data_IF_703464155867
#
_entry.id   IF_703464155867
#
_cell.length_a   1.000
_cell.length_b   1.000
_cell.length_c   1.000
_cell.angle_alpha   90.00
_cell.angle_beta   90.00
_cell.angle_gamma   90.00
#
_symmetry.space_group_name_H-M   'P 1'
#
loop_
_entity.id
_entity.type
_entity.pdbx_description
1 polymer ?
#
# COMPACT_ATOMS: atom_id res chain seq x y z
N UNK A 1 -24.28 -4.75 2.06
CA UNK A 1 -23.90 -6.54 1.89
C UNK A 1 -22.94 -6.86 1.73
N UNK A 2 -21.95 -7.31 2.50
CA UNK A 2 -20.65 -7.95 2.08
C UNK A 2 -20.58 -9.02 0.98
N UNK A 3 -20.42 -9.01 0.10
CA UNK A 3 -20.46 -10.01 -0.96
C UNK A 3 -19.12 -10.97 -0.56
N UNK A 4 -19.62 -12.08 0.16
CA UNK A 4 -18.23 -13.49 0.27
C UNK A 4 -18.24 -14.01 -1.64
N UNK A 5 -16.53 -13.48 -2.06
CA UNK A 5 -16.42 -14.30 -2.70
C UNK A 5 -15.57 -15.53 -2.42
N UNK A 6 -15.52 -16.55 -2.94
CA UNK A 6 -15.16 -17.66 -2.16
C UNK A 6 -13.64 -17.78 -2.36
N UNK A 7 -13.11 -18.10 -1.51
CA UNK A 7 -12.18 -18.07 -1.83
C UNK A 7 -11.47 -19.32 -2.94
N UNK A 8 -11.19 -18.99 -4.17
CA UNK A 8 -10.68 -20.23 -4.82
C UNK A 8 -9.18 -19.98 -4.42
N UNK A 9 -8.23 -21.05 -4.58
CA UNK A 9 -7.29 -21.22 -4.16
C UNK A 9 -6.64 -20.41 -5.68
N UNK A 10 -5.64 -19.27 -5.41
CA UNK A 10 -5.08 -18.80 -6.94
C UNK A 10 -3.80 -19.03 -6.73
N UNK A 11 -4.22 -20.26 -7.88
CA UNK A 11 -2.99 -21.15 -8.24
C UNK A 11 -2.65 -20.06 -9.35
N UNK A 12 -1.77 -19.47 -9.08
CA UNK A 12 -0.91 -18.22 -10.22
C UNK A 12 0.18 -19.46 -10.08
N UNK A 13 0.01 -19.49 -11.52
CA UNK A 13 0.87 -20.35 -12.34
C UNK A 13 1.61 -19.22 -13.29
N UNK A 14 2.89 -18.45 -12.71
CA UNK A 14 3.98 -18.04 -13.04
C UNK A 14 4.47 -17.81 -14.05
N UNK A 15 4.08 -19.15 -14.86
CA UNK A 15 4.85 -19.06 -16.00
C UNK A 15 5.40 -17.80 -16.75
N UNK A 16 6.38 -17.83 -16.87
CA UNK A 16 7.11 -16.20 -18.02
C UNK A 16 6.20 -15.20 -17.13
N UNK A 17 6.03 -15.01 -16.38
CA UNK A 17 5.94 -13.56 -15.12
C UNK A 17 7.27 -13.08 -14.93
N UNK A 18 8.20 -13.92 -14.46
CA UNK A 18 9.54 -14.28 -13.69
C UNK A 18 10.06 -13.59 -15.29
N UNK A 19 10.46 -13.79 -16.76
CA UNK A 19 10.97 -13.58 -17.34
C UNK A 19 10.65 -11.62 -17.77
N UNK A 20 12.31 -11.40 -18.55
CA UNK A 20 11.98 -10.12 -19.29
C UNK A 20 10.78 -9.76 -20.04
N UNK A 21 10.18 -8.39 -20.26
CA UNK A 21 9.16 -8.56 -21.16
C UNK A 21 10.04 -7.76 -22.52
N UNK A 22 9.65 -7.96 -23.28
CA UNK A 22 10.36 -6.89 -24.61
C UNK A 22 9.73 -5.22 -24.78
N UNK A 23 8.38 -5.20 -23.55
CA UNK A 23 8.21 -3.75 -23.85
C UNK A 23 8.22 -3.68 -21.93
N UNK A 24 9.47 -2.82 -21.33
CA UNK A 24 9.63 -2.77 -20.72
C UNK A 24 8.97 -1.07 -19.73
N UNK A 25 8.35 -1.08 -18.72
CA UNK A 25 8.35 0.64 -17.82
C UNK A 25 9.80 0.52 -17.16
N UNK A 26 9.37 1.90 -16.86
CA UNK A 26 10.97 2.38 -15.78
C UNK A 26 10.75 2.81 -14.48
N UNK A 27 12.12 2.31 -13.65
CA UNK A 27 11.91 2.76 -12.47
C UNK A 27 12.65 4.05 -11.77
N UNK A 28 11.95 5.30 -11.65
CA UNK A 28 12.23 6.79 -10.93
C UNK A 28 12.37 6.56 -9.68
N UNK A 29 14.04 6.25 -9.01
CA UNK A 29 14.64 7.01 -7.29
C UNK A 29 14.18 8.46 -7.42
N UNK A 30 13.32 8.32 -6.46
CA UNK A 30 13.12 10.04 -5.98
C UNK A 30 13.28 10.43 -4.58
N UNK A 31 13.85 11.40 -4.11
CA UNK A 31 14.13 12.22 -2.88
C UNK A 31 13.31 13.02 -2.87
N UNK A 32 12.23 13.27 -1.43
CA UNK A 32 11.45 14.03 -1.33
C UNK A 32 11.20 14.59 -0.01
N UNK A 33 11.49 16.04 0.50
CA UNK A 33 11.22 16.72 1.57
C UNK A 33 9.95 16.12 2.48
N UNK A 34 10.34 15.73 3.52
CA UNK A 34 9.12 15.05 4.71
C UNK A 34 9.39 15.61 5.92
N UNK A 35 8.98 15.16 7.08
CA UNK A 35 9.24 15.68 8.59
C UNK A 35 8.94 14.04 9.17
N UNK A 36 9.63 14.39 10.00
CA UNK A 36 9.00 13.26 11.28
C UNK A 36 8.22 13.14 11.75
N UNK A 37 7.27 12.33 11.74
CA UNK A 37 5.97 12.28 11.83
C UNK A 37 5.72 11.22 13.26
N UNK A 38 6.85 10.17 13.39
CA UNK A 38 6.57 9.19 14.49
C UNK A 38 7.10 9.73 15.98
N UNK A 39 8.42 10.20 15.75
CA UNK A 39 8.58 10.75 17.24
C UNK A 39 7.62 12.52 17.38
N UNK A 40 6.72 12.93 16.49
CA UNK A 40 5.44 14.46 16.39
C UNK A 40 6.20 15.49 16.72
N UNK A 41 7.49 15.72 16.44
CA UNK A 41 8.42 16.98 16.70
C UNK A 41 8.09 17.68 15.07
N UNK A 42 8.04 17.10 14.15
CA UNK A 42 7.63 17.38 12.55
C UNK A 42 9.39 18.15 12.28
N UNK A 43 10.23 17.37 12.89
CA UNK A 43 11.95 17.66 12.23
C UNK A 43 11.72 17.17 10.71
N UNK A 44 12.49 18.25 10.10
CA UNK A 44 12.95 18.04 8.65
C UNK A 44 13.51 17.00 8.45
N UNK A 45 13.22 15.71 7.38
CA UNK A 45 13.65 14.79 7.01
C UNK A 45 13.79 14.60 5.46
N UNK A 46 14.18 14.15 4.74
CA UNK A 46 14.81 13.50 3.33
C UNK A 46 14.25 12.02 3.22
N UNK A 47 12.83 12.01 2.53
CA UNK A 47 12.91 10.61 2.58
C UNK A 47 12.89 10.08 1.46
N UNK A 48 12.88 8.75 0.77
CA UNK A 48 13.19 8.53 -1.09
C UNK A 48 11.96 7.66 -0.80
N UNK A 49 11.09 7.47 -1.98
CA UNK A 49 10.29 6.93 -3.10
C UNK A 49 10.77 6.19 -3.99
N UNK A 50 10.50 4.81 -4.53
CA UNK A 50 10.61 4.54 -6.07
C UNK A 50 9.52 4.63 -6.79
N UNK A 51 9.62 4.51 -8.30
CA UNK A 51 8.23 4.56 -9.19
C UNK A 51 8.51 4.18 -10.34
N UNK A 52 7.70 3.11 -9.79
CA UNK A 52 7.19 2.37 -11.99
C UNK A 52 6.34 3.20 -12.82
N UNK A 53 6.99 3.27 -13.50
CA UNK A 53 6.35 4.05 -14.66
C UNK A 53 5.87 3.12 -15.91
N UNK A 54 4.37 2.43 -16.52
CA UNK A 54 4.21 1.46 -17.19
C UNK A 54 5.01 1.94 -18.57
N UNK A 55 5.60 0.51 -19.45
CA UNK A 55 6.16 0.76 -20.64
C UNK A 55 5.01 2.22 -21.60
N UNK A 56 5.41 3.04 -22.35
CA UNK A 56 4.77 4.19 -22.98
C UNK A 56 4.10 4.93 -22.28
N UNK A 57 4.43 4.98 -20.81
CA UNK A 57 4.12 6.59 -19.96
C UNK A 57 4.16 7.78 -20.66
N UNK A 58 2.49 8.27 -21.13
CA UNK A 58 2.10 9.46 -21.54
C UNK A 58 1.55 10.06 -20.24
N UNK A 59 2.38 11.38 -20.47
CA UNK A 59 1.61 12.43 -19.90
C UNK A 59 -0.08 13.14 -20.35
N UNK A 60 0.15 12.71 -21.57
CA UNK A 60 -1.56 12.70 -21.69
C UNK A 60 -2.80 12.24 -21.38
N UNK A 61 -2.50 10.90 -20.79
CA UNK A 61 -2.99 10.08 -20.16
C UNK A 61 -3.04 9.95 -18.85
N UNK A 62 -4.34 9.58 -18.02
CA UNK A 62 -4.38 9.49 -16.75
C UNK A 62 -4.17 7.77 -16.38
N UNK A 63 -3.38 7.45 -14.73
CA UNK A 63 -2.99 6.29 -14.59
C UNK A 63 -3.51 6.40 -13.19
N UNK A 64 -4.27 5.11 -12.85
CA UNK A 64 -4.35 4.81 -11.60
C UNK A 64 -3.12 4.47 -10.69
N UNK A 65 -2.37 3.98 -9.58
CA UNK A 65 -1.60 4.75 -9.03
C UNK A 65 -1.99 3.84 -7.58
N UNK A 66 -0.60 2.92 -7.27
CA UNK A 66 -0.85 2.16 -5.92
C UNK A 66 0.83 2.43 -5.50
N UNK A 67 0.70 2.56 -4.40
CA UNK A 67 1.13 2.69 -2.84
C UNK A 67 1.84 1.56 -2.00
N UNK A 68 3.47 0.99 -2.50
CA UNK A 68 3.32 -0.62 -2.10
C UNK A 68 4.49 -0.92 -0.91
N UNK A 69 3.70 -0.96 -0.06
CA UNK A 69 4.81 -0.70 1.66
C UNK A 69 5.43 -2.13 1.30
N UNK A 70 6.87 -1.82 1.92
CA UNK A 70 7.56 -3.46 2.20
C UNK A 70 7.96 -3.88 3.13
N UNK A 71 8.22 -4.93 3.63
CA UNK A 71 8.29 -5.59 5.09
C UNK A 71 9.88 -5.10 5.76
N UNK A 72 9.28 -6.10 7.25
CA UNK A 72 10.41 -5.26 8.22
C UNK A 72 11.68 -5.00 7.73
N UNK A 73 12.80 -5.75 6.68
CA UNK A 73 14.04 -5.42 6.73
C UNK A 73 14.04 -4.60 5.51
N UNK A 74 13.05 -4.25 4.56
CA UNK A 74 13.23 -3.56 3.51
C UNK A 74 13.16 -2.36 3.41
N UNK A 75 13.68 -1.80 2.23
CA UNK A 75 13.68 -0.02 2.13
C UNK A 75 12.46 0.31 0.89
N UNK A 76 12.82 1.52 0.19
CA UNK A 76 11.98 2.07 -0.63
C UNK A 76 12.51 1.17 -2.00
N UNK A 77 13.73 0.61 -1.97
CA UNK A 77 14.00 -0.34 -3.33
C UNK A 77 13.68 -1.73 -3.23
N UNK A 78 13.56 -2.30 -2.25
CA UNK A 78 13.52 -3.61 -2.05
C UNK A 78 12.55 -4.37 -3.27
N UNK A 79 11.59 -3.65 -3.68
CA UNK A 79 10.65 -4.24 -4.64
C UNK A 79 11.93 -4.66 -6.66
N UNK A 80 12.47 -3.56 -6.65
CA UNK A 80 12.90 -3.04 -7.65
C UNK A 80 14.20 -2.97 -7.83
N UNK A 81 15.00 -2.71 -7.24
CA UNK A 81 16.59 -3.11 -7.01
C UNK A 81 17.17 -4.37 -6.06
N UNK A 82 17.03 -4.70 -5.26
CA UNK A 82 17.25 -6.44 -4.65
C UNK A 82 17.87 -7.25 -5.74
N UNK A 83 17.91 -8.20 -5.53
CA UNK A 83 18.23 -9.74 -5.92
C UNK A 83 17.06 -10.50 -6.63
N UNK A 84 15.61 -10.37 -5.72
CA UNK A 84 14.52 -10.60 -5.59
C UNK A 84 13.49 -9.80 -6.05
N UNK A 85 14.10 -8.73 -6.67
CA UNK A 85 13.48 -7.28 -6.96
C UNK A 85 12.34 -7.56 -8.02
N UNK A 86 11.23 -9.18 -8.42
CA UNK A 86 11.01 -9.04 -9.61
C UNK A 86 9.55 -8.26 -10.04
N UNK A 87 9.44 -6.94 -8.90
CA UNK A 87 8.33 -6.66 -8.90
C UNK A 87 7.97 -6.03 -10.74
N UNK A 88 9.01 -5.15 -11.35
CA UNK A 88 9.00 -4.33 -12.19
C UNK A 88 8.69 -5.52 -13.43
N UNK A 89 9.32 -6.69 -13.68
CA UNK A 89 9.20 -7.97 -14.64
C UNK A 89 7.63 -8.01 -14.39
N UNK A 90 7.03 -8.64 -13.02
CA UNK A 90 5.62 -9.17 -13.11
C UNK A 90 4.83 -7.72 -13.69
N UNK A 91 5.10 -7.13 -13.00
CA UNK A 91 4.44 -5.67 -13.96
C UNK A 91 4.19 -5.51 -15.40
N UNK A 92 5.32 -5.42 -15.87
CA UNK A 92 5.76 -5.11 -17.28
C UNK A 92 4.72 -6.71 -17.93
N UNK A 93 4.83 -7.77 -17.42
CA UNK A 93 4.39 -8.94 -18.01
C UNK A 93 2.63 -9.02 -18.24
N UNK A 94 2.15 -8.63 -16.47
CA UNK A 94 0.88 -8.67 -16.26
C UNK A 94 0.46 -7.82 -17.43
N UNK A 95 0.47 -6.38 -17.43
CA UNK A 95 0.51 -5.03 -18.46
C UNK A 95 0.43 -5.59 -19.97
N UNK A 96 1.47 -6.43 -20.25
CA UNK A 96 1.49 -6.98 -21.70
C UNK A 96 0.81 -8.08 -22.33
N UNK A 97 0.32 -8.72 -20.69
CA UNK A 97 -0.98 -9.79 -21.08
C UNK A 97 -2.29 -8.66 -20.81
N UNK A 98 -2.46 -8.26 -20.51
CA UNK A 98 -3.91 -7.34 -20.56
C UNK A 98 -4.26 -7.82 -18.96
N UNK A 99 -3.81 -8.79 -18.24
CA UNK A 99 -4.05 -9.02 -16.84
C UNK A 99 -4.94 -7.99 -15.79
N UNK A 100 -3.83 -6.56 -16.48
CA UNK A 100 -3.75 -5.67 -15.45
C UNK A 100 -3.73 -4.30 -16.28
N UNK A 101 -4.56 -3.26 -16.20
CA UNK A 101 -4.74 -2.16 -16.85
C UNK A 101 -2.84 -1.07 -16.72
N UNK A 102 -2.35 -0.38 -17.42
CA UNK A 102 -1.13 0.34 -17.28
C UNK A 102 -1.15 1.31 -16.07
N UNK A 103 -0.13 1.27 -15.26
CA UNK A 103 -0.74 1.71 -13.54
C UNK A 103 1.08 2.31 -13.12
N UNK A 104 0.52 3.36 -12.04
CA UNK A 104 2.06 3.72 -11.48
C UNK A 104 1.74 2.88 -10.06
N UNK A 105 3.07 2.51 -9.84
CA UNK A 105 3.49 1.55 -8.84
C UNK A 105 4.55 2.77 -8.09
N UNK A 106 4.20 3.23 -6.56
CA UNK A 106 5.10 4.05 -5.81
C UNK A 106 5.66 3.13 -4.67
N UNK A 107 6.75 2.71 -4.11
CA UNK A 107 7.44 1.97 -3.10
C UNK A 107 7.78 3.17 -2.19
N UNK A 108 7.07 3.13 -1.07
CA UNK A 108 7.88 4.32 -0.22
C UNK A 108 8.58 3.06 1.17
N UNK A 109 9.04 4.32 1.51
CA UNK A 109 9.88 3.61 3.10
C UNK A 109 9.13 4.38 4.36
N UNK A 110 9.01 3.33 5.61
CA UNK A 110 8.51 4.17 6.58
C UNK A 110 9.85 4.44 7.36
N UNK A 111 11.26 3.74 6.78
CA UNK A 111 12.44 3.66 7.89
C UNK A 111 12.97 4.64 7.50
N UNK A 112 13.08 5.47 7.00
CA UNK A 112 13.75 6.21 6.01
C UNK A 112 15.19 6.06 5.82
N UNK A 113 15.53 4.58 5.04
CA UNK A 113 16.20 3.91 4.57
C UNK A 113 16.96 3.41 5.53
N UNK A 114 16.76 3.21 7.33
CA UNK A 114 17.52 2.67 7.73
C UNK A 114 16.81 1.42 8.69
N UNK A 115 17.32 0.38 8.56
CA UNK A 115 16.01 -0.66 9.05
C UNK A 115 15.84 -0.77 10.74
N UNK A 116 14.91 -0.91 11.07
CA UNK A 116 15.16 -0.96 12.30
C UNK A 116 15.35 -2.46 13.10
N UNK A 117 15.88 -2.45 14.48
CA UNK A 117 16.05 -3.40 14.96
C UNK A 117 15.28 -5.04 14.81
N UNK A 118 14.05 -4.15 15.32
CA UNK A 118 13.04 -5.44 15.65
C UNK A 118 11.53 -4.62 15.61
N UNK A 119 10.64 -5.38 15.48
CA UNK A 119 8.96 -4.99 15.23
C UNK A 119 8.41 -3.77 16.04
N UNK A 120 8.53 -4.05 16.94
CA UNK A 120 8.56 -2.42 18.31
C UNK A 120 9.24 -1.52 17.84
N UNK A 121 10.20 -1.25 17.61
CA UNK A 121 11.20 0.01 16.64
C UNK A 121 10.57 0.08 15.78
N UNK A 122 10.20 -0.27 14.86
CA UNK A 122 9.39 -0.42 13.08
C UNK A 122 7.90 -0.10 13.90
N UNK A 123 6.68 -0.10 14.56
CA UNK A 123 6.16 0.14 14.64
C UNK A 123 5.37 1.95 14.61
N UNK A 124 6.21 2.63 15.59
CA UNK A 124 5.64 4.13 15.16
C UNK A 124 6.11 4.57 13.80
N UNK A 125 7.04 4.30 13.24
CA UNK A 125 7.18 4.39 12.13
C UNK A 125 6.26 4.08 11.19
N UNK A 126 5.92 2.84 10.88
CA UNK A 126 4.55 2.10 9.87
C UNK A 126 3.25 3.07 10.58
N UNK A 127 2.68 3.51 11.71
CA UNK A 127 1.43 4.27 12.14
C UNK A 127 1.79 5.30 11.48
N UNK A 128 3.25 5.71 11.38
CA UNK A 128 3.34 7.61 11.08
C UNK A 128 2.91 7.63 9.39
N UNK A 129 3.59 6.71 8.56
CA UNK A 129 3.55 6.73 6.94
C UNK A 129 2.35 6.73 6.57
N UNK A 130 1.22 6.91 6.90
CA UNK A 130 -0.13 7.07 6.64
C UNK A 130 -0.37 8.80 6.10
N UNK A 131 0.08 9.33 7.58
CA UNK A 131 0.35 10.67 7.30
C UNK A 131 1.38 11.29 6.30
N UNK A 132 2.65 10.81 6.33
CA UNK A 132 3.32 11.27 5.76
C UNK A 132 3.20 11.11 4.03
N UNK A 133 2.66 9.92 3.94
CA UNK A 133 1.70 9.55 2.46
C UNK A 133 0.86 10.99 2.09
N UNK A 134 -0.07 11.32 3.23
CA UNK A 134 -0.93 11.62 2.70
C UNK A 134 -0.42 13.62 2.90
N UNK A 135 0.33 14.05 3.12
CA UNK A 135 0.78 15.26 3.63
C UNK A 135 2.28 15.34 2.49
N UNK A 136 2.53 14.60 2.36
CA UNK A 136 3.98 14.92 1.83
C UNK A 136 4.24 14.16 0.40
N UNK A 137 4.01 12.90 0.34
CA UNK A 137 4.67 11.95 -0.84
C UNK A 137 3.33 12.07 -1.74
N UNK A 138 2.09 11.58 -1.56
CA UNK A 138 1.03 11.73 -2.36
C UNK A 138 1.01 13.02 -3.47
N UNK A 139 1.00 14.40 -2.88
CA UNK A 139 1.57 15.53 -3.51
C UNK A 139 2.40 15.57 -4.31
N UNK A 140 3.19 15.67 -3.80
CA UNK A 140 4.81 15.66 -4.65
C UNK A 140 4.90 14.60 -5.92
N UNK A 141 4.05 12.82 -5.75
CA UNK A 141 4.35 12.27 -6.78
C UNK A 141 3.22 12.53 -7.86
N UNK A 142 1.88 12.90 -7.18
CA UNK A 142 0.97 13.74 -8.01
C UNK A 142 1.13 14.34 -8.90
N UNK A 143 1.45 15.40 -8.10
CA UNK A 143 1.83 16.63 -9.23
C UNK A 143 2.86 16.36 -10.88
N UNK A 144 4.00 15.29 -10.21
CA UNK A 144 4.88 15.26 -11.05
C UNK A 144 4.28 14.43 -12.46
N UNK A 145 3.08 12.82 -11.56
CA UNK A 145 3.22 12.34 -12.56
C UNK A 145 1.57 12.03 -13.10
N UNK A 146 0.95 12.21 -14.31
CA UNK A 146 -0.25 12.22 -14.68
C UNK A 146 -1.50 11.14 -14.31
N UNK A 147 -1.88 11.14 -13.07
CA UNK A 147 -2.81 10.47 -12.33
C UNK A 147 -4.37 10.86 -12.45
N UNK A 148 -4.89 10.61 -11.61
CA UNK A 148 -6.47 10.88 -11.60
C UNK A 148 -7.10 11.89 -10.77
N UNK A 149 -5.84 12.62 -10.06
CA UNK A 149 -5.21 14.02 -9.51
C UNK A 149 -5.83 14.87 -10.08
N UNK A 150 -6.82 15.55 -10.06
CA UNK A 150 -6.12 16.64 -11.18
C UNK A 150 -5.63 18.01 -9.79
N UNK A 151 -5.90 17.96 -8.66
CA UNK A 151 -4.83 19.08 -8.14
C UNK A 151 -4.58 18.09 -6.58
N UNK A 152 -3.51 18.16 -5.84
CA UNK A 152 -2.61 17.77 -4.99
C UNK A 152 -2.97 17.91 -3.47
N UNK A 153 -3.87 18.91 -3.53
CA UNK A 153 -4.75 19.43 -2.13
C UNK A 153 -5.34 18.55 -1.68
N UNK A 154 -6.19 18.52 -0.28
CA UNK A 154 -6.84 17.52 0.48
C UNK A 154 -7.84 17.25 -0.63
N UNK A 155 -8.75 18.05 -1.46
CA UNK A 155 -10.04 17.84 -2.01
C UNK A 155 -9.64 17.20 -3.08
N UNK A 156 -8.34 17.79 -4.04
CA UNK A 156 -8.18 16.81 -5.10
C UNK A 156 -8.07 14.85 -5.13
N UNK A 157 -6.50 15.05 -3.79
CA UNK A 157 -6.55 13.53 -3.27
C UNK A 157 -8.15 12.94 -3.01
N UNK A 158 -9.06 13.73 -1.97
CA UNK A 158 -10.15 13.22 -1.84
C UNK A 158 -10.93 12.20 -2.89
N UNK A 159 -11.05 13.68 -4.17
CA UNK A 159 -12.12 12.97 -5.07
C UNK A 159 -11.42 12.13 -5.73
N UNK A 160 -10.32 12.07 -5.98
CA UNK A 160 -9.19 10.93 -7.17
C UNK A 160 -8.83 9.47 -5.57
N UNK A 161 -9.53 9.55 -4.98
CA UNK A 161 -9.68 8.24 -3.93
C UNK A 161 -9.40 6.79 -4.54
N UNK A 162 -10.54 7.24 -5.43
CA UNK A 162 -11.02 6.04 -6.40
C UNK A 162 -10.32 5.59 -7.35
N UNK A 163 -9.12 6.33 -8.04
CA UNK A 163 -8.01 5.64 -8.53
C UNK A 163 -6.59 5.60 -7.67
N UNK A 164 -6.68 5.25 -6.47
CA UNK A 164 -5.93 5.22 -5.63
C UNK A 164 -5.52 3.85 -4.63
N UNK A 165 -4.61 2.84 -4.49
CA UNK A 165 -4.88 1.85 -3.77
C UNK A 165 -3.18 2.42 -2.72
N UNK A 166 -3.47 1.55 -1.55
CA UNK A 166 -2.19 1.10 -0.63
C UNK A 166 -2.10 -0.41 -0.50
N UNK A 167 -1.28 -0.79 -0.61
CA UNK A 167 -0.84 -2.29 -0.01
C UNK A 167 0.47 -2.42 0.75
N UNK A 168 0.63 -3.94 1.28
CA UNK A 168 2.25 -3.77 1.58
C UNK A 168 2.15 -5.54 2.21
N UNK A 169 3.74 -5.88 2.52
CA UNK A 169 3.56 -7.41 2.88
C UNK A 169 4.22 -7.16 4.19
N UNK A 170 3.99 -7.84 5.35
CA UNK A 170 4.84 -8.19 6.56
C UNK A 170 4.41 -6.56 7.44
N UNK A 171 5.02 -6.00 7.71
CA UNK A 171 5.57 -4.48 8.30
C UNK A 171 4.64 -3.75 7.49
N UNK A 172 4.71 -3.74 6.08
CA UNK A 172 3.89 -2.89 4.99
C UNK A 172 2.63 -3.52 5.08
N UNK A 173 2.17 -4.42 5.61
CA UNK A 173 0.63 -4.56 5.46
C UNK A 173 0.28 -4.35 7.17
N UNK A 174 0.93 -4.11 7.99
CA UNK A 174 0.47 -3.33 9.31
C UNK A 174 0.42 -1.89 8.78
N UNK A 175 0.76 -1.55 8.23
CA UNK A 175 1.12 -0.15 7.69
C UNK A 175 -0.43 0.25 7.06
N UNK A 176 -0.44 -0.60 5.87
CA UNK A 176 -1.76 -0.89 5.35
C UNK A 176 -3.18 -0.68 5.94
N UNK A 177 -3.13 -1.19 7.53
CA UNK A 177 -3.89 -1.47 8.36
C UNK A 177 -3.81 -0.07 8.86
N UNK A 178 -2.92 0.62 8.92
CA UNK A 178 -2.80 2.11 9.75
C UNK A 178 -4.08 3.19 8.98
N UNK A 179 -3.15 2.73 7.53
CA UNK A 179 -3.98 3.22 6.46
C UNK A 179 -5.59 3.08 6.19
N UNK A 180 -5.55 2.49 6.52
CA UNK A 180 -7.50 1.99 6.68
C UNK A 180 -7.74 2.54 7.93
N UNK A 181 -7.01 2.51 8.71
CA UNK A 181 -7.85 3.27 10.07
C UNK A 181 -7.77 4.78 9.88
N UNK A 182 -7.22 5.24 9.38
CA UNK A 182 -6.53 7.08 9.24
C UNK A 182 -6.97 7.86 7.99
N UNK A 183 -7.21 6.79 6.39
CA UNK A 183 -7.04 7.53 5.60
C UNK A 183 -7.53 7.27 4.46
N UNK A 184 -8.82 7.07 4.42
CA UNK A 184 -9.81 6.66 3.90
C UNK A 184 -10.26 7.85 2.82
N UNK A 185 -9.62 9.09 3.31
CA UNK A 185 -10.01 9.95 2.12
C UNK A 185 -9.16 10.03 1.00
N UNK A 186 -8.15 9.57 1.47
CA UNK A 186 -7.01 9.56 0.27
C UNK A 186 -6.86 7.49 -0.43
N UNK A 187 -7.26 6.71 0.24
CA UNK A 187 -7.54 5.50 -0.42
C UNK A 187 -8.89 5.23 -0.75
N UNK A 188 -9.13 4.04 -1.46
CA UNK A 188 -9.96 3.61 -1.42
C UNK A 188 -9.62 1.95 -1.64
N UNK A 189 -8.45 1.56 -2.08
CA UNK A 189 -8.09 -0.04 -2.30
C UNK A 189 -6.96 0.15 -0.98
N UNK A 190 -7.30 -1.31 -0.26
CA UNK A 190 -6.02 -1.78 0.36
C UNK A 190 -5.72 -3.38 -0.10
N UNK A 191 -4.75 -3.59 0.50
CA UNK A 191 -3.70 -4.64 -0.24
C UNK A 191 -3.34 -5.20 1.26
N UNK A 192 -3.56 -5.26 1.90
CA UNK A 192 -2.72 -5.89 3.53
C UNK A 192 -2.15 -7.37 3.13
N UNK A 193 -1.09 -8.06 2.68
CA UNK A 193 -0.40 -8.91 2.78
C UNK A 193 0.23 -9.68 3.93
N UNK A 194 0.09 -10.47 4.12
CA UNK A 194 0.62 -11.41 5.21
C UNK A 194 1.51 -10.65 6.60
N UNK A 195 0.33 -9.75 7.05
CA UNK A 195 0.80 -9.08 8.44
C UNK A 195 -0.80 -8.85 8.97
N UNK A 196 -0.52 -8.51 10.55
CA UNK A 196 -2.22 -8.17 11.15
C UNK A 196 -2.04 -6.62 11.48
N UNK A 197 -3.11 -6.53 11.66
CA UNK A 197 -4.09 -5.30 12.13
C UNK A 197 -3.41 -4.79 13.27
N UNK A 198 -2.84 -3.68 13.82
CA UNK A 198 -2.40 -3.12 15.20
C UNK A 198 -3.19 -1.71 15.39
N UNK A 199 -3.88 -1.44 14.82
CA UNK A 199 -4.81 -0.39 15.30
C UNK A 199 -5.56 -0.33 16.65
N UNK A 200 -5.38 -1.46 17.55
CA UNK A 200 -5.71 -1.21 18.92
C UNK A 200 -4.85 -1.90 19.85
N UNK A 201 -3.23 -1.89 19.18
CA UNK A 201 -1.88 -2.02 19.54
C UNK A 201 -1.53 -3.32 18.90
N UNK A 202 -0.30 -4.13 19.27
CA UNK A 202 0.76 -5.21 18.84
C UNK A 202 -0.48 -6.28 18.94
N UNK A 203 -0.67 -6.77 17.70
CA UNK A 203 -0.74 -8.57 17.30
C UNK A 203 -2.83 -8.30 17.92
N UNK A 204 -3.39 -7.01 17.74
CA UNK A 204 -4.57 -7.26 17.81
C UNK A 204 -5.40 -8.25 16.89
N UNK A 205 -5.07 -7.90 15.87
CA UNK A 205 -6.14 -8.61 14.68
C UNK A 205 -5.71 -10.16 15.01
N UNK A 206 -4.61 -10.63 15.56
CA UNK A 206 -5.14 -11.91 15.89
C UNK A 206 -5.04 -12.16 17.32
N UNK A 207 -4.71 -11.50 18.66
CA UNK A 207 -4.91 -11.54 19.78
C UNK A 207 -6.49 -11.40 20.15
N UNK A 208 -7.28 -10.14 19.49
CA UNK A 208 -8.49 -9.71 19.64
C UNK A 208 -9.45 -9.30 18.43
N UNK A 209 -9.57 -10.89 17.89
CA UNK A 209 -9.55 -10.41 16.43
C UNK A 209 -11.44 -9.85 15.89
N UNK A 210 -12.70 -10.16 16.78
CA UNK A 210 -13.92 -9.17 16.96
C UNK A 210 -13.82 -8.10 17.36
N UNK A 211 -12.91 -7.62 18.72
CA UNK A 211 -13.05 -6.22 18.67
C UNK A 211 -12.04 -5.22 18.01
N UNK A 212 -10.96 -6.17 17.23
CA UNK A 212 -10.51 -5.08 15.91
C UNK A 212 -11.23 -5.49 14.74
N UNK A 213 -11.88 -5.89 14.42
CA UNK A 213 -12.64 -6.31 13.02
C UNK A 213 -14.15 -5.42 13.38
N UNK A 214 -14.52 -5.12 14.95
CA UNK A 214 -15.94 -4.32 15.18
C UNK A 214 -15.13 -2.77 15.10
N UNK A 215 -13.90 -2.57 15.57
CA UNK A 215 -13.48 -1.18 15.80
C UNK A 215 -13.10 -0.76 14.14
N UNK A 216 -12.74 -1.58 13.25
CA UNK A 216 -12.19 -0.98 11.73
C UNK A 216 -13.93 -0.60 11.28
N UNK A 217 -14.69 -1.36 11.81
CA UNK A 217 -16.42 -1.89 10.89
C UNK A 217 -17.35 0.28 11.44
N UNK A 218 -16.64 0.17 12.66
CA UNK A 218 -17.04 1.54 13.35
C UNK A 218 -16.35 2.32 12.65
N UNK A 219 -15.05 2.43 12.51
CA UNK A 219 -14.58 3.52 11.41
C UNK A 219 -15.07 3.95 10.77
N UNK A 220 -15.33 2.88 9.67
CA UNK A 220 -16.22 3.39 8.39
C UNK A 220 -17.08 3.49 8.63
N UNK A 221 -18.20 3.27 9.50
CA UNK A 221 -19.50 3.59 9.91
C UNK A 221 -19.74 4.96 10.30
N UNK A 222 -18.69 5.55 10.91
CA UNK A 222 -18.55 7.09 11.35
C UNK A 222 -17.70 7.81 10.52
N UNK A 223 -17.00 7.42 9.06
CA UNK A 223 -16.44 8.38 8.11
C UNK A 223 -17.96 8.65 7.31
N UNK A 224 -17.20 9.60 6.53
CA UNK A 224 -18.09 10.43 5.11
C UNK A 224 -18.07 8.90 4.45
N UNK A 225 -17.55 8.12 4.62
CA UNK A 225 -16.99 7.21 3.41
C UNK A 225 -18.42 5.39 3.50
N UNK A 226 -19.25 6.00 4.33
CA UNK A 226 -19.87 4.40 5.03
C UNK A 226 -20.52 3.89 3.62
N UNK A 227 -20.98 4.45 2.61
CA UNK A 227 -21.93 5.02 1.51
C UNK A 227 -20.87 4.63 0.32
N UNK A 228 -19.71 4.56 0.30
CA UNK A 228 -19.27 5.35 -1.16
C UNK A 228 -18.25 3.98 -1.57
N UNK A 229 -18.37 2.96 -0.64
CA UNK A 229 -17.15 1.76 -1.15
C UNK A 229 -15.66 2.14 -0.78
N UNK A 230 -15.36 1.07 -0.36
CA UNK A 230 -14.18 0.88 -0.21
C UNK A 230 -13.57 -0.86 -0.81
N UNK A 231 -12.43 -0.88 -1.00
CA UNK A 231 -12.08 -2.58 -0.60
C UNK A 231 -10.77 -2.83 -0.12
N UNK A 232 -10.83 -3.96 0.79
CA UNK A 232 -9.72 -4.85 1.33
C UNK A 232 -9.68 -6.28 -0.21
N UNK A 233 -8.51 -6.37 0.05
CA UNK A 233 -8.13 -7.46 -0.60
C UNK A 233 -6.73 -7.76 0.06
N UNK A 234 -7.18 -9.03 1.22
CA UNK A 234 -6.17 -9.44 2.37
C UNK A 234 -5.63 -11.02 1.79
N UNK A 235 -4.38 -11.38 1.57
CA UNK A 235 -3.91 -12.53 1.37
C UNK A 235 -2.64 -12.86 2.37
N UNK A 236 -3.07 -14.33 3.02
CA UNK A 236 -1.94 -14.95 3.77
C UNK A 236 -1.82 -16.50 3.15
N UNK A 237 -0.42 -16.55 3.65
CA UNK A 237 -0.44 -18.08 3.34
C UNK A 237 -1.08 -18.86 4.59
N UNK A 238 -1.69 -20.47 4.33
CA UNK A 238 -2.40 -21.00 5.25
C UNK A 238 -1.49 -21.49 6.72
N UNK A 239 0.02 -21.44 6.42
CA UNK A 239 1.08 -21.50 7.55
C UNK A 239 1.69 -20.43 7.85
N UNK A 240 0.50 -19.48 7.46
CA UNK A 240 1.17 -17.87 8.20
C UNK A 240 0.60 -17.52 9.41
N UNK A 241 1.13 -16.52 10.08
CA UNK A 241 0.82 -17.02 11.45
C UNK A 241 -0.50 -15.51 11.50
N UNK A 242 -0.09 -14.63 10.42
CA UNK A 242 -1.32 -13.57 10.32
C UNK A 242 -2.59 -14.08 9.82
N UNK A 243 -2.75 -15.43 9.39
CA UNK A 243 -3.88 -16.10 8.53
C UNK A 243 -5.15 -15.70 9.79
N UNK A 244 -4.93 -16.34 10.91
CA UNK A 244 -5.69 -15.93 12.34
C UNK A 244 -6.50 -14.65 11.75
N UNK A 245 -5.98 -13.45 11.85
CA UNK A 245 -6.63 -12.21 11.39
C UNK A 245 -7.70 -11.82 10.51
N UNK A 246 -7.18 -12.52 9.47
CA UNK A 246 -7.60 -12.79 7.88
C UNK A 246 -9.07 -13.70 8.05
N UNK A 247 -8.71 -14.49 8.44
CA UNK A 247 -10.07 -15.48 8.96
C UNK A 247 -11.35 -15.09 9.92
N UNK A 248 -11.16 -14.17 10.55
CA UNK A 248 -11.81 -13.30 11.63
C UNK A 248 -12.57 -12.34 10.93
N UNK A 249 -11.79 -11.42 10.20
CA UNK A 249 -12.35 -10.30 9.52
C UNK A 249 -13.13 -10.53 8.27
N UNK A 250 -13.42 -11.90 8.00
CA UNK A 250 -14.60 -12.72 7.09
C UNK A 250 -15.67 -12.65 7.77
N UNK A 251 -15.91 -12.53 8.85
CA UNK A 251 -17.23 -12.69 9.73
C UNK A 251 -17.94 -11.57 10.14
N UNK A 252 -17.18 -10.49 9.86
CA UNK A 252 -18.15 -8.92 9.92
C UNK A 252 -18.63 -8.21 9.01
#
# INVERSE_FOLDING_TARGET
>A
TWRQSLARPLVLTLYGYEQEAEQRGSIVRMDYDTRDYAEGCGASRTNTAYIYLPYGYDEQKRYNIMYLVHGHYGTASTYFETENGMLRKLLDQMIAHGDIAPMIIVTPTYNYGQPTANYTDADPYCKALPQELVNDLIPVVESRYHTYAETTDAEGIEVSRKHRAIGGFSMGAVTTWYAFDETLSAFKWFMPISGDCWSLGWFAGMNRPDETAAYLADKVRQSAYAGTGFYIWAASGTSDSASVSYTHLRAH
#
